data_IF_928838001836
#
_entry.id   IF_928838001836
#
_cell.length_a   1.000
_cell.length_b   1.000
_cell.length_c   1.000
_cell.angle_alpha   90.00
_cell.angle_beta   90.00
_cell.angle_gamma   90.00
#
_symmetry.space_group_name_H-M   'P 1'
#
loop_
_entity.id
_entity.type
_entity.pdbx_description
1 polymer ?
#
# COMPACT_ATOMS: atom_id res chain seq x y z
N UNK A 1 -3.06 -18.78 -2.89
CA UNK A 1 -4.12 -18.76 -1.62
C UNK A 1 -3.32 -18.38 -0.34
N UNK A 2 -3.58 -17.91 0.39
CA UNK A 2 -3.39 -18.20 2.09
C UNK A 2 -3.55 -19.52 3.00
N UNK A 3 -2.90 -19.57 3.78
CA UNK A 3 -3.36 -21.47 4.52
C UNK A 3 -2.69 -20.64 5.43
N UNK A 4 -3.32 -21.11 6.90
CA UNK A 4 -2.66 -21.34 8.26
C UNK A 4 -2.68 -22.65 8.41
N UNK A 5 -2.31 -23.62 8.69
CA UNK A 5 -2.55 -24.84 9.57
C UNK A 5 -2.19 -24.73 10.82
N UNK A 6 -2.40 -25.58 11.56
CA UNK A 6 -2.73 -26.26 13.16
C UNK A 6 -1.55 -24.90 13.82
N UNK A 7 -2.03 -23.34 14.05
CA UNK A 7 -1.13 -22.57 13.97
C UNK A 7 -1.83 -22.48 15.25
N UNK A 8 -0.68 -21.82 16.45
CA UNK A 8 -0.83 -22.16 17.51
C UNK A 8 0.02 -20.15 18.09
N UNK A 9 -0.63 -19.75 18.92
CA UNK A 9 0.07 -18.45 19.62
C UNK A 9 -0.06 -18.39 21.30
N UNK A 10 0.72 -18.27 21.78
CA UNK A 10 1.10 -17.80 23.27
C UNK A 10 1.99 -16.47 23.68
N UNK A 11 1.64 -16.38 24.79
CA UNK A 11 2.60 -15.15 25.46
C UNK A 11 2.26 -15.30 26.74
N UNK A 12 3.14 -14.72 27.67
CA UNK A 12 3.56 -14.82 29.22
C UNK A 12 2.17 -14.85 29.93
N UNK A 13 1.15 -14.52 29.54
CA UNK A 13 0.27 -14.79 30.38
C UNK A 13 -1.44 -15.31 29.93
N UNK A 14 -0.86 -16.18 29.12
CA UNK A 14 -1.24 -17.73 28.97
C UNK A 14 -0.97 -17.74 27.06
N UNK A 15 -2.11 -19.05 26.78
CA UNK A 15 -2.57 -19.30 25.47
C UNK A 15 -2.74 -18.04 24.69
N UNK A 16 -2.68 -17.74 23.62
CA UNK A 16 -3.65 -16.98 22.55
C UNK A 16 -4.98 -17.27 22.09
N UNK A 17 -4.44 -18.58 20.93
CA UNK A 17 -5.00 -19.41 20.53
C UNK A 17 -4.30 -20.68 19.97
N UNK A 18 -5.02 -22.22 19.59
CA UNK A 18 -4.48 -23.01 19.65
C UNK A 18 -4.64 -23.90 18.37
N UNK A 19 -4.31 -24.42 17.40
CA UNK A 19 -4.52 -25.23 16.01
C UNK A 19 -5.98 -24.47 15.53
N UNK A 20 -5.74 -23.14 14.96
CA UNK A 20 -6.26 -22.13 13.84
C UNK A 20 -5.86 -22.51 12.40
N UNK A 21 -6.71 -23.79 12.37
CA UNK A 21 -6.72 -23.61 10.14
C UNK A 21 -7.94 -23.09 9.40
N UNK A 22 -7.14 -22.57 8.72
CA UNK A 22 -7.59 -20.88 7.87
C UNK A 22 -7.59 -20.69 6.43
N UNK A 23 -8.45 -21.41 5.71
CA UNK A 23 -7.95 -20.91 4.04
C UNK A 23 -8.69 -20.02 3.37
N UNK A 24 -7.58 -19.19 2.84
CA UNK A 24 -8.21 -17.81 2.34
C UNK A 24 -8.03 -17.82 0.41
N UNK A 25 -9.02 -17.87 -0.16
CA UNK A 25 -9.26 -18.42 -1.68
C UNK A 25 -9.03 -16.77 -2.30
N UNK A 26 -8.56 -17.08 -3.35
CA UNK A 26 -8.93 -15.68 -4.32
C UNK A 26 -10.39 -15.50 -4.14
N UNK A 27 -10.90 -14.03 -4.08
CA UNK A 27 -12.16 -14.04 -4.36
C UNK A 27 -12.88 -13.84 -3.38
N UNK A 28 -12.35 -14.55 -1.81
CA UNK A 28 -12.71 -15.08 -0.80
C UNK A 28 -12.64 -13.33 0.04
N UNK A 29 -14.56 -13.02 0.39
CA UNK A 29 -14.25 -12.06 1.49
C UNK A 29 -14.69 -12.76 2.79
N UNK A 30 -13.97 -11.92 3.94
CA UNK A 30 -14.33 -12.97 5.18
C UNK A 30 -13.53 -11.57 6.34
N UNK A 31 -14.87 -11.90 7.28
CA UNK A 31 -14.75 -10.84 8.76
C UNK A 31 -14.56 -11.86 9.85
N UNK A 32 -13.02 -11.24 10.04
CA UNK A 32 -12.53 -11.58 11.62
C UNK A 32 -13.43 -11.18 13.34
N UNK A 33 -13.85 -11.65 13.49
CA UNK A 33 -15.19 -10.80 14.32
C UNK A 33 -14.80 -11.59 16.08
N UNK A 34 -14.67 -11.42 16.86
CA UNK A 34 -14.35 -11.77 18.12
C UNK A 34 -13.84 -10.92 19.86
N UNK A 35 -14.03 -11.28 20.54
CA UNK A 35 -13.83 -9.97 21.60
C UNK A 35 -12.47 -9.40 22.01
N UNK A 36 -11.93 -8.36 22.49
CA UNK A 36 -10.56 -7.84 22.87
C UNK A 36 -9.63 -8.65 23.24
N UNK A 37 -8.31 -8.95 23.22
CA UNK A 37 -7.48 -9.69 23.27
C UNK A 37 -7.98 -11.18 22.65
N UNK A 38 -8.79 -11.26 21.58
CA UNK A 38 -8.88 -12.91 21.51
C UNK A 38 -7.66 -12.77 20.29
N UNK A 39 -6.73 -12.30 19.99
CA UNK A 39 -5.66 -12.63 18.92
C UNK A 39 -5.89 -12.51 17.69
N UNK A 40 -7.05 -11.44 17.34
CA UNK A 40 -7.48 -10.98 15.37
C UNK A 40 -5.89 -10.38 15.49
N UNK A 41 -5.48 -9.14 16.03
CA UNK A 41 -4.22 -8.66 15.26
C UNK A 41 -3.12 -9.35 15.57
N UNK A 42 -2.81 -9.88 16.04
CA UNK A 42 -1.92 -11.13 16.44
C UNK A 42 -1.68 -12.37 15.01
N UNK A 43 -2.87 -12.84 14.43
CA UNK A 43 -3.34 -13.56 13.95
C UNK A 43 -3.36 -12.73 12.37
N UNK A 44 -3.39 -11.43 12.12
CA UNK A 44 -3.10 -10.82 10.95
C UNK A 44 -1.68 -10.68 10.69
N UNK A 45 -1.22 -10.34 11.99
CA UNK A 45 0.66 -10.35 12.03
C UNK A 45 1.37 -11.26 11.27
N UNK A 46 0.73 -13.04 12.05
CA UNK A 46 1.16 -13.59 11.41
C UNK A 46 0.94 -14.12 10.20
N UNK A 47 -0.16 -13.57 9.48
CA UNK A 47 -0.47 -14.08 8.03
C UNK A 47 0.46 -13.55 6.95
N UNK A 48 1.00 -11.77 8.12
CA UNK A 48 1.88 -10.73 7.51
C UNK A 48 3.46 -11.29 7.57
N UNK A 49 3.89 -12.53 7.91
CA UNK A 49 4.84 -12.91 8.82
C UNK A 49 5.62 -11.42 8.98
N UNK A 50 5.05 -10.66 10.07
CA UNK A 50 5.52 -9.62 10.95
C UNK A 50 5.81 -10.44 12.27
N UNK A 51 5.55 -11.84 12.68
CA UNK A 51 5.52 -12.25 14.22
C UNK A 51 5.68 -13.78 13.67
N UNK A 52 6.45 -14.62 14.37
CA UNK A 52 6.20 -15.83 14.04
C UNK A 52 5.52 -17.07 14.93
N UNK A 53 4.99 -18.43 14.30
CA UNK A 53 4.01 -18.56 15.29
C UNK A 53 4.60 -19.80 16.03
N UNK A 54 4.24 -20.22 17.14
CA UNK A 54 4.87 -20.98 18.55
C UNK A 54 4.90 -22.16 17.61
N UNK A 55 3.64 -23.02 17.07
CA UNK A 55 3.86 -23.96 16.54
C UNK A 55 2.58 -24.03 15.15
N UNK A 56 2.57 -24.93 14.10
CA UNK A 56 2.12 -24.66 12.92
C UNK A 56 2.60 -23.91 11.83
N UNK A 57 2.05 -23.27 10.49
CA UNK A 57 2.67 -23.15 9.56
C UNK A 57 1.26 -21.90 9.34
N UNK A 58 2.24 -20.76 8.16
CA UNK A 58 1.18 -20.07 7.60
C UNK A 58 2.14 -20.19 5.95
N UNK A 59 0.95 -20.78 4.96
CA UNK A 59 1.51 -20.54 3.86
C UNK A 59 1.28 -19.88 2.80
N UNK A 60 1.61 -18.91 2.03
CA UNK A 60 1.16 -18.27 1.20
C UNK A 60 1.77 -18.25 -0.44
N UNK A 61 0.79 -18.13 -1.16
CA UNK A 61 1.66 -18.78 -2.94
C UNK A 61 2.63 -17.01 -3.04
N UNK A 62 3.71 -17.44 -3.88
CA UNK A 62 4.64 -16.27 -3.82
C UNK A 62 4.46 -15.39 -4.84
N UNK A 63 3.26 -15.29 -5.22
CA UNK A 63 2.60 -14.06 -6.73
C UNK A 63 1.81 -13.41 -5.64
N UNK A 64 1.80 -13.33 -4.49
CA UNK A 64 0.65 -12.77 -3.72
C UNK A 64 1.15 -11.62 -3.13
N UNK A 65 0.66 -10.17 -3.51
CA UNK A 65 1.03 -8.88 -2.45
C UNK A 65 -0.03 -8.60 -1.39
N UNK A 66 -0.15 -8.58 0.03
CA UNK A 66 -0.72 -8.20 0.95
C UNK A 66 -0.60 -6.68 1.09
N UNK A 67 -1.59 -6.19 0.89
CA UNK A 67 -2.05 -4.90 1.54
C UNK A 67 -2.28 -5.17 3.27
N UNK A 68 -2.08 -4.13 4.05
CA UNK A 68 -2.26 -4.20 5.47
C UNK A 68 -2.53 -2.74 5.78
N UNK A 69 -3.40 -2.23 6.38
CA UNK A 69 -4.17 -0.84 7.00
C UNK A 69 -4.26 -1.61 8.66
N UNK A 70 -2.90 -0.89 9.45
CA UNK A 70 -2.90 -1.38 10.52
C UNK A 70 -3.99 -0.07 11.25
N UNK A 71 -3.91 -0.59 12.83
CA UNK A 71 -5.61 0.24 13.33
C UNK A 71 -4.59 1.05 13.87
N UNK A 72 -3.41 1.85 13.51
CA UNK A 72 -3.13 2.85 14.53
C UNK A 72 -3.66 3.85 13.63
N UNK A 73 -3.62 5.21 14.70
CA UNK A 73 -4.24 6.51 14.42
C UNK A 73 -2.99 6.73 13.10
N UNK A 74 -3.50 7.04 11.97
CA UNK A 74 -3.02 7.88 10.90
C UNK A 74 -3.32 9.28 11.01
N UNK A 75 -1.98 10.01 11.35
CA UNK A 75 -1.30 10.99 11.74
C UNK A 75 -1.05 11.51 10.27
N UNK A 76 -2.05 13.30 9.86
CA UNK A 76 -2.22 13.80 8.82
C UNK A 76 -0.75 14.73 8.76
N UNK A 77 -0.58 15.16 7.46
CA UNK A 77 0.31 15.18 6.62
C UNK A 77 -0.09 16.89 6.22
N UNK A 78 0.66 17.41 6.35
CA UNK A 78 0.21 18.66 5.13
C UNK A 78 0.48 18.34 3.48
N UNK A 79 1.00 17.06 3.20
CA UNK A 79 0.60 16.69 1.61
C UNK A 79 -0.81 16.47 1.74
N UNK A 80 -1.27 16.66 0.20
CA UNK A 80 -3.35 16.81 -0.24
C UNK A 80 -2.93 14.96 -0.26
N UNK A 81 -4.83 14.99 -0.11
CA UNK A 81 -4.65 13.42 -0.18
C UNK A 81 -4.40 12.76 -1.32
N UNK A 82 -4.33 13.93 -2.40
CA UNK A 82 -4.10 13.43 -3.99
C UNK A 82 -2.62 12.52 -4.23
N UNK A 83 -1.46 14.06 -3.50
CA UNK A 83 -0.41 13.81 -2.98
C UNK A 83 0.12 12.39 -2.25
N UNK A 84 -0.43 12.29 -1.64
CA UNK A 84 -0.35 11.03 -0.15
C UNK A 84 -0.44 9.98 -1.41
N UNK A 85 -1.86 9.38 -1.76
CA UNK A 85 -2.03 8.26 -2.33
C UNK A 85 -1.15 8.52 -3.48
N UNK A 86 -0.93 8.87 -4.57
CA UNK A 86 0.29 9.11 -5.56
C UNK A 86 1.66 8.63 -4.59
N UNK A 87 1.75 9.16 -3.58
CA UNK A 87 3.53 8.90 -3.07
C UNK A 87 2.95 7.22 -2.60
N UNK A 88 2.56 5.95 -2.45
CA UNK A 88 2.24 4.99 -2.24
C UNK A 88 3.33 4.36 -3.73
N UNK A 89 3.38 5.05 -4.79
CA UNK A 89 4.33 4.45 -6.22
C UNK A 89 5.42 5.33 -6.12
N UNK A 90 6.63 5.16 -4.72
CA UNK A 90 7.77 5.86 -4.97
C UNK A 90 8.78 5.16 -6.10
N UNK A 91 8.93 4.36 -7.03
CA UNK A 91 9.26 4.01 -8.01
C UNK A 91 8.87 4.50 -9.46
N UNK A 92 7.42 5.40 -9.22
CA UNK A 92 6.81 6.26 -10.48
C UNK A 92 7.64 7.49 -9.88
N UNK A 93 7.41 8.04 -8.74
CA UNK A 93 7.53 8.88 -8.32
C UNK A 93 9.40 9.77 -8.75
N UNK A 94 9.84 8.57 -8.88
CA UNK A 94 11.59 8.78 -8.67
C UNK A 94 11.97 8.72 -10.12
N UNK A 95 11.14 7.61 -10.77
CA UNK A 95 11.23 8.07 -12.06
C UNK A 95 10.55 9.29 -13.05
N UNK A 96 9.63 10.25 -12.25
CA UNK A 96 9.22 11.30 -12.66
C UNK A 96 9.92 12.66 -12.26
N UNK A 97 10.89 12.50 -11.08
CA UNK A 97 12.07 12.99 -11.22
C UNK A 97 12.99 13.35 -12.26
N UNK A 98 13.55 12.04 -12.45
CA UNK A 98 14.61 11.26 -13.63
C UNK A 98 14.31 11.71 -14.81
N UNK A 99 13.19 12.10 -15.28
CA UNK A 99 12.61 12.47 -16.63
C UNK A 99 12.66 14.04 -16.56
N UNK A 100 12.23 14.61 -15.16
CA UNK A 100 12.28 16.36 -15.27
C UNK A 100 13.92 16.39 -15.20
N UNK A 101 15.04 16.45 -14.73
CA UNK A 101 16.08 15.97 -14.51
C UNK A 101 16.89 16.04 -15.69
N UNK A 102 16.19 14.61 -16.43
CA UNK A 102 17.30 14.64 -17.98
C UNK A 102 16.37 15.35 -19.51
N UNK A 103 15.21 15.82 -19.11
CA UNK A 103 14.29 17.09 -19.82
C UNK A 103 14.99 18.30 -19.92
N UNK A 104 15.29 18.98 -18.32
CA UNK A 104 16.19 19.90 -18.34
C UNK A 104 17.83 19.93 -18.67
N UNK A 105 18.63 18.79 -19.01
CA UNK A 105 20.00 18.42 -19.11
C UNK A 105 19.66 18.68 -20.64
N UNK A 106 18.75 18.09 -21.41
CA UNK A 106 18.73 18.16 -22.68
C UNK A 106 18.20 19.68 -23.11
N UNK A 107 17.51 20.41 -22.65
CA UNK A 107 17.20 21.83 -23.07
C UNK A 107 18.63 22.71 -22.64
N UNK A 108 19.65 22.29 -21.67
CA UNK A 108 20.96 22.79 -21.79
C UNK A 108 22.21 22.37 -22.88
N UNK A 109 21.51 21.05 -23.67
CA UNK A 109 22.65 20.31 -24.90
C UNK A 109 21.76 19.67 -25.24
N UNK A 110 20.67 20.17 -26.34
CA UNK A 110 19.78 19.13 -27.07
C UNK A 110 20.26 18.09 -28.57
N UNK A 111 21.82 18.74 -28.49
CA UNK A 111 22.52 17.66 -29.66
C UNK A 111 23.09 16.15 -29.01
N UNK A 112 22.98 16.13 -27.58
CA UNK A 112 23.28 14.77 -26.62
C UNK A 112 22.19 14.00 -27.19
N UNK A 113 22.93 13.28 -28.11
CA UNK A 113 22.06 12.32 -28.29
C UNK A 113 22.10 10.90 -26.94
N UNK A 114 22.84 11.02 -25.99
CA UNK A 114 23.07 9.95 -24.84
C UNK A 114 21.93 10.57 -23.53
N UNK A 115 22.02 11.77 -23.58
CA UNK A 115 20.44 12.20 -22.84
C UNK A 115 19.04 12.23 -23.40
N UNK A 116 19.18 12.26 -24.44
CA UNK A 116 17.85 11.84 -25.30
C UNK A 116 17.35 9.98 -25.17
N UNK A 117 18.51 9.36 -25.26
CA UNK A 117 18.18 8.12 -25.19
C UNK A 117 18.19 7.63 -23.65
N UNK A 118 18.59 8.04 -22.69
CA UNK A 118 18.49 7.85 -21.57
C UNK A 118 17.05 8.45 -20.95
N UNK A 119 16.63 9.62 -21.59
CA UNK A 119 15.46 9.98 -21.36
C UNK A 119 13.81 8.98 -21.75
N UNK A 120 14.48 8.85 -23.34
CA UNK A 120 13.65 6.96 -23.85
C UNK A 120 13.41 6.08 -23.19
N UNK A 121 14.42 5.84 -22.13
CA UNK A 121 14.10 4.63 -21.81
C UNK A 121 13.58 5.06 -20.49
N UNK A 122 13.82 5.67 -19.60
CA UNK A 122 13.13 6.11 -18.34
C UNK A 122 11.36 6.47 -18.96
N UNK A 123 11.07 7.28 -19.85
CA UNK A 123 9.86 7.26 -20.43
C UNK A 123 9.05 6.09 -20.43
N UNK A 124 9.90 4.88 -21.46
CA UNK A 124 9.08 3.26 -21.43
C UNK A 124 9.22 2.83 -20.12
N UNK A 125 9.90 3.15 -19.00
CA UNK A 125 9.68 2.50 -17.93
C UNK A 125 8.45 3.47 -17.27
N UNK A 126 8.33 4.44 -17.21
CA UNK A 126 7.26 5.12 -16.49
C UNK A 126 6.02 5.17 -17.24
N UNK A 127 5.99 4.65 -18.68
CA UNK A 127 4.78 4.49 -19.10
C UNK A 127 4.60 2.55 -18.27
N UNK A 128 5.33 1.94 -18.76
CA UNK A 128 5.35 0.51 -18.05
C UNK A 128 4.76 0.28 -16.86
N UNK A 129 5.37 1.14 -15.81
CA UNK A 129 4.58 1.49 -14.60
C UNK A 129 3.14 1.80 -14.32
N UNK A 130 2.55 2.56 -15.86
CA UNK A 130 0.97 3.46 -15.60
C UNK A 130 0.62 4.68 -15.25
N UNK A 131 2.57 5.48 -14.97
CA UNK A 131 2.71 6.78 -14.82
C UNK A 131 1.78 7.43 -14.92
N UNK A 132 1.63 7.85 -16.53
CA UNK A 132 1.01 8.73 -17.05
C UNK A 132 -1.11 8.30 -16.69
N UNK A 133 -1.24 7.22 -16.58
CA UNK A 133 -2.24 7.47 -15.37
C UNK A 133 -2.97 6.89 -14.08
N UNK A 134 -1.43 7.27 -13.21
CA UNK A 134 -1.46 6.91 -11.99
C UNK A 134 -2.12 8.32 -11.34
N UNK A 135 -2.40 9.71 -11.78
CA UNK A 135 -3.07 10.36 -11.15
C UNK A 135 -4.65 10.56 -11.66
N UNK A 136 -5.02 9.76 -12.41
CA UNK A 136 -6.45 9.57 -12.56
C UNK A 136 -6.61 8.40 -11.63
N UNK A 137 -5.77 7.21 -12.10
CA UNK A 137 -6.40 6.39 -11.07
C UNK A 137 -6.40 6.52 -9.28
N UNK A 138 -5.75 7.76 -8.38
CA UNK A 138 -5.64 8.17 -7.23
C UNK A 138 -7.05 8.79 -7.25
N UNK A 139 -7.11 9.53 -8.05
CA UNK A 139 -8.62 10.28 -7.95
C UNK A 139 -10.11 9.26 -8.10
N UNK A 140 -9.55 8.20 -9.09
CA UNK A 140 -11.13 7.27 -9.09
C UNK A 140 -11.09 6.83 -7.83
N UNK A 141 -10.04 6.11 -6.89
CA UNK A 141 -10.03 5.45 -5.92
C UNK A 141 -10.47 6.41 -4.92
N UNK A 142 -10.20 7.89 -4.78
CA UNK A 142 -10.23 8.95 -3.74
C UNK A 142 -11.59 9.25 -3.89
N UNK A 143 -12.28 9.06 -5.18
CA UNK A 143 -14.09 9.10 -5.09
C UNK A 143 -14.47 8.34 -4.71
N UNK A 144 -14.10 6.74 -5.34
CA UNK A 144 -14.71 5.58 -4.10
C UNK A 144 -15.08 5.25 -3.30
N UNK A 145 -13.82 6.26 -2.35
CA UNK A 145 -13.76 6.26 -0.87
C UNK A 145 -14.50 7.27 -0.70
N UNK A 146 -15.62 8.08 -1.09
CA UNK A 146 -16.46 9.34 -0.61
C UNK A 146 -15.74 10.34 -0.81
N UNK A 147 -14.66 10.63 -1.19
CA UNK A 147 -13.94 12.10 -1.58
C UNK A 147 -14.65 12.77 -2.48
N UNK A 148 -14.67 13.98 -2.47
CA UNK A 148 -15.19 14.80 -3.68
C UNK A 148 -13.81 15.48 -4.28
N UNK A 149 -13.71 15.83 -5.47
CA UNK A 149 -12.89 16.54 -6.54
C UNK A 149 -12.25 17.82 -5.79
N UNK A 150 -13.38 18.35 -5.30
CA UNK A 150 -12.77 19.75 -5.10
C UNK A 150 -11.82 19.30 -3.01
N UNK A 151 -11.81 18.40 -2.97
CA UNK A 151 -10.76 18.58 -1.78
C UNK A 151 -9.67 17.30 -1.91
N UNK A 152 -9.47 17.25 -3.29
CA UNK A 152 -8.01 16.14 -3.88
C UNK A 152 -6.75 17.31 -3.38
N UNK A 153 -6.87 18.32 -3.38
CA UNK A 153 -5.73 19.28 -3.31
C UNK A 153 -5.77 19.74 -1.67
N UNK A 154 -6.68 19.66 -0.87
CA UNK A 154 -6.47 19.92 0.68
C UNK A 154 -5.48 18.72 1.16
N UNK A 155 -5.18 19.73 2.62
CA UNK A 155 -3.70 19.04 3.21
C UNK A 155 -4.65 18.16 3.88
N UNK A 156 -3.60 16.59 4.14
CA UNK A 156 -4.97 15.67 4.86
C UNK A 156 -4.60 15.72 6.83
N UNK A 157 -4.31 17.03 6.68
CA UNK A 157 -4.84 16.91 8.53
C UNK A 157 -5.92 17.62 8.37
N UNK A 158 -6.57 18.39 7.56
CA UNK A 158 -7.46 19.24 8.03
C UNK A 158 -8.76 17.71 7.51
N UNK A 159 -8.63 16.58 7.44
CA UNK A 159 -9.35 16.01 7.71
C UNK A 159 -9.74 14.74 9.22
N UNK A 160 -10.65 14.60 9.60
CA UNK A 160 -10.74 13.76 10.73
C UNK A 160 -10.15 12.55 10.89
N UNK A 161 -9.63 12.04 11.47
CA UNK A 161 -8.69 10.67 11.52
C UNK A 161 -9.86 9.83 10.89
N UNK A 162 -10.93 9.33 10.97
CA UNK A 162 -12.36 8.28 9.90
C UNK A 162 -11.82 8.84 8.41
N UNK A 163 -11.56 9.83 7.88
CA UNK A 163 -11.04 10.23 6.86
C UNK A 163 -9.76 9.79 6.68
N UNK A 164 -8.50 10.41 7.20
CA UNK A 164 -7.52 10.00 6.81
C UNK A 164 -7.31 8.29 6.88
N UNK A 165 -8.40 7.43 7.61
CA UNK A 165 -8.03 6.46 8.05
C UNK A 165 -8.60 5.46 6.08
N UNK A 166 -9.20 6.32 5.40
CA UNK A 166 -9.99 6.31 3.98
C UNK A 166 -8.94 6.37 2.90
N UNK A 167 -7.37 7.62 3.24
CA UNK A 167 -6.54 8.15 2.25
C UNK A 167 -5.55 6.93 2.71
N UNK A 168 -5.31 6.54 3.89
CA UNK A 168 -4.54 5.50 4.44
C UNK A 168 -5.02 4.28 3.12
N UNK A 169 -6.18 3.94 3.08
CA UNK A 169 -6.88 2.60 2.62
C UNK A 169 -6.90 3.34 0.81
N UNK A 170 -6.51 4.25 0.45
CA UNK A 170 -6.03 4.28 -0.65
C UNK A 170 -4.45 3.84 -1.12
N UNK A 171 -4.09 4.56 -0.57
CA UNK A 171 -2.30 4.46 -0.55
C UNK A 171 -1.52 2.87 -0.38
N UNK A 172 -2.42 2.06 -0.21
CA UNK A 172 -2.34 0.45 -0.22
C UNK A 172 -2.30 -0.04 -1.70
#
# INVERSE_FOLDING_TARGET
MIRLESLSKSYPDGELFSNVNISIKKGMRAGLVGPNGSGKTTLLRLMLQKESPDSGSVQKDKSITIGYLAQDIVVGTNLSILEEVMGAYPEVREIEGKMLVLSNAIANDPENMELVNQLGEVQNRFEALGGWTLEEKAKKILSGLGFSEDKFSDPMDVFSGGWRMRVALAAI
#
